data_IF_249013832852
#
_entry.id   IF_249013832852
#
_cell.length_a   1.000
_cell.length_b   1.000
_cell.length_c   1.000
_cell.angle_alpha   90.00
_cell.angle_beta   90.00
_cell.angle_gamma   90.00
#
_symmetry.space_group_name_H-M   'P 1'
#
loop_
_entity.id
_entity.type
_entity.pdbx_description
1 polymer ?
#
# COMPACT_ATOMS: atom_id res chain seq x y z
N UNK A 1 -23.76 4.64 18.33
CA UNK A 1 -23.91 5.02 20.13
C UNK A 1 -23.48 4.37 20.60
N UNK A 2 -22.50 4.33 21.96
CA UNK A 2 -22.25 3.40 23.08
C UNK A 2 -23.51 3.37 23.89
N UNK A 3 -24.07 1.45 23.91
CA UNK A 3 -24.99 1.42 24.66
C UNK A 3 -25.06 -0.47 25.12
N UNK A 4 -25.89 -0.40 26.32
CA UNK A 4 -25.58 -1.39 27.03
C UNK A 4 -25.47 -2.86 26.02
N UNK A 5 -26.47 -2.89 24.98
CA UNK A 5 -26.85 -3.79 23.74
C UNK A 5 -25.89 -3.73 23.00
N UNK A 6 -25.30 -2.52 22.31
CA UNK A 6 -24.20 -2.71 21.81
C UNK A 6 -22.62 -3.07 21.93
N UNK A 7 -22.42 -2.76 23.52
CA UNK A 7 -21.37 -3.63 23.98
C UNK A 7 -21.87 -5.24 23.93
N UNK A 8 -22.57 -5.84 25.02
CA UNK A 8 -23.25 -7.22 24.79
C UNK A 8 -22.91 -7.22 23.13
N UNK A 9 -23.29 -7.18 22.18
CA UNK A 9 -23.00 -7.35 20.99
C UNK A 9 -21.78 -7.39 20.50
N UNK A 10 -20.51 -7.18 21.16
CA UNK A 10 -19.13 -6.56 20.67
C UNK A 10 -18.96 -5.60 19.31
N UNK A 11 -20.58 -4.78 19.26
CA UNK A 11 -19.60 -3.56 18.37
C UNK A 11 -18.80 -2.73 18.05
N UNK A 12 -18.13 -2.57 19.05
CA UNK A 12 -17.17 -1.56 19.24
C UNK A 12 -15.63 -2.26 18.85
N UNK A 13 -15.92 -3.45 18.57
CA UNK A 13 -14.61 -4.17 17.95
C UNK A 13 -14.20 -3.48 16.78
N UNK A 14 -13.08 -3.72 15.63
CA UNK A 14 -12.72 -3.63 14.60
C UNK A 14 -13.28 -5.21 13.99
N UNK A 15 -14.49 -4.69 13.17
CA UNK A 15 -15.07 -5.69 11.99
C UNK A 15 -14.62 -5.83 10.55
N UNK A 16 -14.16 -6.71 10.08
CA UNK A 16 -14.41 -6.33 8.45
C UNK A 16 -14.31 -7.51 8.09
N UNK A 17 -15.33 -7.69 6.68
CA UNK A 17 -15.71 -8.82 5.84
C UNK A 17 -14.22 -9.12 4.98
N UNK A 18 -13.34 -9.81 5.26
CA UNK A 18 -12.01 -10.14 4.42
C UNK A 18 -12.63 -10.36 3.11
N UNK A 19 -13.40 -11.73 2.85
CA UNK A 19 -13.37 -11.73 1.58
C UNK A 19 -14.12 -10.35 0.82
N UNK A 20 -14.62 -9.56 1.35
CA UNK A 20 -15.41 -8.83 0.56
C UNK A 20 -14.27 -7.27 0.18
N UNK A 21 -13.63 -7.38 1.32
CA UNK A 21 -12.18 -5.91 1.83
C UNK A 21 -11.40 -7.05 0.85
N UNK A 22 -11.08 -7.57 0.72
CA UNK A 22 -9.87 -8.50 0.05
C UNK A 22 -10.10 -8.26 -1.81
N UNK A 23 -10.89 -8.91 -2.37
CA UNK A 23 -12.00 -8.51 -3.29
C UNK A 23 -11.45 -6.85 -3.86
N UNK A 24 -11.60 -5.90 -3.14
CA UNK A 24 -11.98 -4.31 -3.38
C UNK A 24 -10.43 -3.65 -3.21
N UNK A 25 -9.96 -4.67 -2.46
CA UNK A 25 -8.39 -4.33 -1.84
C UNK A 25 -7.71 -4.36 -3.15
N UNK A 26 -7.96 -5.60 -3.73
CA UNK A 26 -6.75 -6.35 -4.90
C UNK A 26 -7.56 -5.28 -6.32
N UNK A 27 -8.40 -5.13 -6.91
CA UNK A 27 -8.76 -4.45 -7.83
C UNK A 27 -8.46 -3.14 -7.38
N UNK A 28 -8.83 -2.19 -6.53
CA UNK A 28 -8.56 -0.71 -6.42
C UNK A 28 -7.65 -0.02 -6.12
N UNK A 29 -6.31 -0.80 -5.09
CA UNK A 29 -5.16 -0.60 -5.00
C UNK A 29 -4.30 -0.40 -6.58
N UNK A 30 -4.37 -1.87 -7.13
CA UNK A 30 -3.81 -2.35 -8.08
C UNK A 30 -4.31 -0.97 -9.68
N UNK A 31 -5.44 -0.83 -9.55
CA UNK A 31 -6.02 0.00 -10.46
C UNK A 31 -5.81 1.50 -10.16
N UNK A 32 -5.33 1.98 -8.96
CA UNK A 32 -4.98 3.26 -8.77
C UNK A 32 -3.11 3.41 -9.38
N UNK A 33 -3.10 2.90 -8.55
CA UNK A 33 -1.13 2.09 -9.17
C UNK A 33 -1.02 2.06 -10.68
N UNK A 34 -1.67 1.94 -11.48
CA UNK A 34 -1.40 1.61 -12.80
C UNK A 34 -2.08 3.08 -12.99
N UNK A 35 -3.13 3.80 -12.97
CA UNK A 35 -3.69 4.63 -13.27
C UNK A 35 -2.37 6.36 -13.30
N UNK A 36 -1.79 6.13 -11.87
CA UNK A 36 -0.34 7.23 -11.41
C UNK A 36 0.40 7.01 -12.47
N UNK A 37 0.79 5.48 -13.06
CA UNK A 37 1.99 5.34 -13.78
C UNK A 37 1.36 6.01 -14.69
N UNK A 38 0.47 5.70 -15.61
CA UNK A 38 0.11 6.36 -16.84
C UNK A 38 -0.25 7.47 -17.05
N UNK A 39 -0.79 8.42 -15.84
CA UNK A 39 -0.99 9.67 -16.36
C UNK A 39 0.45 10.47 -15.97
N UNK A 40 1.50 10.06 -15.69
CA UNK A 40 2.72 10.32 -15.52
C UNK A 40 3.97 10.56 -16.75
N UNK A 41 2.83 9.31 -17.72
CA UNK A 41 4.00 8.47 -18.90
C UNK A 41 4.99 7.49 -17.97
N UNK A 42 4.97 6.68 -16.59
CA UNK A 42 5.92 5.95 -16.17
C UNK A 42 5.62 4.33 -16.58
N UNK A 43 6.92 3.82 -17.33
CA UNK A 43 6.51 2.39 -17.41
C UNK A 43 7.50 1.75 -16.17
N UNK A 44 7.47 0.27 -16.39
CA UNK A 44 7.77 -0.28 -15.05
C UNK A 44 9.56 -0.31 -14.93
N UNK A 45 10.18 -0.26 -16.02
CA UNK A 45 11.58 -0.05 -15.96
C UNK A 45 11.73 1.92 -15.21
N UNK A 46 10.79 2.54 -15.36
CA UNK A 46 11.01 3.94 -14.70
C UNK A 46 10.86 3.91 -13.15
N UNK A 47 10.26 2.74 -12.70
CA UNK A 47 9.56 2.64 -11.21
C UNK A 47 10.86 2.37 -10.46
N UNK A 48 11.55 2.80 -9.24
CA UNK A 48 12.50 2.46 -8.54
C UNK A 48 11.70 1.26 -7.54
N UNK A 49 10.62 2.46 -6.83
CA UNK A 49 9.96 1.46 -5.71
C UNK A 49 8.76 1.85 -5.60
N UNK A 50 7.82 0.40 -5.40
CA UNK A 50 6.72 0.45 -5.12
C UNK A 50 6.54 0.61 -3.54
N UNK A 51 5.69 1.53 -3.10
CA UNK A 51 5.63 1.75 -1.41
C UNK A 51 4.14 1.79 -1.20
N UNK A 52 3.80 0.08 -0.82
CA UNK A 52 2.39 -0.55 -1.10
C UNK A 52 1.78 -0.76 0.47
N UNK A 53 0.90 -0.09 0.67
CA UNK A 53 0.26 -0.50 2.42
C UNK A 53 -0.07 -1.71 2.98
N UNK A 54 0.42 -2.16 3.90
CA UNK A 54 0.82 -3.66 4.16
C UNK A 54 -0.38 -4.34 4.95
N UNK A 55 -1.61 -4.48 4.20
CA UNK A 55 -2.31 -5.19 4.60
C UNK A 55 -2.56 -6.22 4.56
N UNK A 56 -1.86 -7.02 3.29
CA UNK A 56 -1.67 -8.27 2.79
C UNK A 56 -0.96 -8.60 2.34
N UNK A 57 -0.13 -9.33 1.71
CA UNK A 57 0.94 -9.97 0.77
C UNK A 57 0.39 -10.46 -0.47
N UNK A 58 -0.50 -11.00 -0.74
CA UNK A 58 -1.42 -11.30 -2.05
C UNK A 58 -1.75 -9.88 -2.72
N UNK A 59 -2.54 -8.84 -2.07
CA UNK A 59 -2.96 -7.27 -2.53
C UNK A 59 -1.69 -6.64 -3.14
N UNK A 60 -0.67 -6.82 -2.21
CA UNK A 60 0.89 -5.90 -2.71
C UNK A 60 1.24 -7.12 -3.91
N UNK A 61 1.11 -8.26 -3.99
CA UNK A 61 1.75 -9.20 -5.49
C UNK A 61 0.92 -8.58 -6.79
N UNK A 62 -0.64 -8.61 -6.35
CA UNK A 62 -1.41 -8.37 -7.10
C UNK A 62 -1.01 -6.93 -7.67
N UNK A 63 -0.80 -5.84 -6.94
CA UNK A 63 -0.46 -4.12 -7.31
C UNK A 63 0.23 -4.52 -7.77
N UNK A 64 1.57 -4.81 -7.60
CA UNK A 64 3.12 -4.71 -8.36
C UNK A 64 2.89 -6.00 -9.74
N UNK A 65 1.91 -6.98 -9.98
CA UNK A 65 2.08 -7.54 -11.25
C UNK A 65 1.46 -6.11 -12.14
N UNK A 66 0.18 -5.65 -11.33
CA UNK A 66 -0.09 -4.66 -12.71
C UNK A 66 0.63 -3.91 -13.00
N UNK A 67 1.49 -3.44 -11.80
CA UNK A 67 2.52 -2.32 -12.48
C UNK A 67 3.55 -2.63 -13.35
N UNK A 68 3.63 -3.84 -13.57
CA UNK A 68 4.57 -4.94 -14.32
C UNK A 68 5.77 -4.83 -13.88
N UNK A 69 6.07 -4.25 -12.18
CA UNK A 69 7.24 -4.98 -11.83
C UNK A 69 7.48 -6.42 -11.49
N UNK A 70 8.49 -7.10 -11.88
CA UNK A 70 9.20 -7.96 -12.17
C UNK A 70 10.27 -8.50 -11.02
N UNK A 71 10.86 -7.06 -10.95
CA UNK A 71 12.03 -7.57 -9.81
C UNK A 71 11.54 -6.92 -8.73
N UNK A 72 11.54 -7.91 -8.00
CA UNK A 72 10.28 -8.33 -6.27
C UNK A 72 11.36 -7.22 -5.39
N UNK A 73 12.59 -7.02 -5.67
CA UNK A 73 13.00 -6.09 -5.09
C UNK A 73 12.85 -4.71 -5.26
N UNK A 74 12.10 -4.21 -6.18
CA UNK A 74 11.27 -2.98 -6.35
C UNK A 74 10.32 -2.75 -5.54
N UNK A 75 10.07 -4.21 -4.34
CA UNK A 75 8.26 -3.90 -4.11
C UNK A 75 8.64 -3.85 -2.55
N UNK A 76 8.53 -3.22 -1.44
CA UNK A 76 9.11 -2.50 -0.12
C UNK A 76 8.40 -3.28 0.52
N UNK A 77 8.24 -4.28 1.74
CA UNK A 77 7.77 -5.08 2.24
C UNK A 77 8.16 -5.31 3.78
N UNK A 78 8.08 -5.02 5.37
CA UNK A 78 7.58 -4.99 6.36
C UNK A 78 6.68 -5.35 7.04
N UNK A 79 5.94 -6.13 6.48
CA UNK A 79 4.79 -6.40 6.99
C UNK A 79 5.20 -7.63 8.20
N UNK A 80 5.77 -8.42 7.54
CA UNK A 80 6.46 -9.62 8.18
C UNK A 80 7.16 -9.28 9.96
N UNK A 81 7.41 -8.00 9.91
CA UNK A 81 8.17 -7.25 11.05
C UNK A 81 7.11 -6.89 12.06
N UNK A 82 5.89 -5.92 11.40
CA UNK A 82 5.11 -5.18 12.10
C UNK A 82 3.78 -5.30 11.97
N UNK A 83 3.33 -6.40 10.79
CA UNK A 83 1.86 -6.76 10.56
C UNK A 83 1.06 -5.27 10.25
N UNK A 84 -0.11 -5.59 9.52
CA UNK A 84 -0.62 -4.23 9.42
C UNK A 84 -0.84 -3.05 10.60
N UNK A 85 -0.40 -2.15 10.09
CA UNK A 85 -0.01 -0.67 10.91
C UNK A 85 -0.94 0.06 10.05
N UNK A 86 -2.21 -0.19 9.87
CA UNK A 86 -3.29 0.73 9.06
C UNK A 86 -2.35 2.06 8.32
N UNK A 87 -2.51 3.48 8.75
CA UNK A 87 -2.03 4.92 8.35
C UNK A 87 -0.82 4.83 8.60
N UNK A 88 -0.04 4.13 9.56
CA UNK A 88 1.51 4.16 10.03
C UNK A 88 2.19 3.71 8.93
N UNK A 89 1.64 2.47 8.44
CA UNK A 89 2.48 1.23 7.17
C UNK A 89 3.75 2.26 6.21
N UNK A 90 2.53 3.51 5.53
CA UNK A 90 4.25 3.70 4.51
C UNK A 90 5.14 4.75 5.08
N UNK A 91 4.92 5.67 6.28
CA UNK A 91 5.73 6.25 7.25
C UNK A 91 7.13 5.03 7.77
N UNK A 92 6.60 3.59 8.11
CA UNK A 92 7.53 2.70 8.35
C UNK A 92 8.36 1.99 7.17
N UNK A 93 7.36 2.12 6.05
CA UNK A 93 7.84 1.72 5.01
C UNK A 93 9.15 1.91 4.24
N UNK A 94 9.28 3.24 4.38
CA UNK A 94 10.21 4.28 4.28
C UNK A 94 11.05 4.82 5.28
N UNK A 95 11.13 4.55 6.50
CA UNK A 95 12.11 4.37 7.59
C UNK A 95 12.98 3.03 7.38
N UNK A 96 12.10 1.99 7.35
CA UNK A 96 13.20 0.50 7.29
C UNK A 96 13.77 0.77 6.08
N UNK A 97 13.83 1.41 4.70
CA UNK A 97 14.37 1.47 3.51
C UNK A 97 15.01 2.49 3.56
N UNK A 98 15.35 3.32 3.99
CA UNK A 98 15.66 4.72 3.91
C UNK A 98 17.65 4.84 3.21
N UNK A 99 17.78 3.85 3.79
CA UNK A 99 19.27 3.53 3.87
C UNK A 99 19.17 2.63 2.51
N UNK A 100 18.49 2.12 1.80
CA UNK A 100 18.34 2.10 0.51
C UNK A 100 18.40 3.25 -0.93
N UNK A 101 17.38 3.83 -0.43
CA UNK A 101 16.81 4.77 -1.45
C UNK A 101 18.18 5.83 -1.74
N UNK A 102 17.78 6.24 -2.84
CA UNK A 102 18.91 7.54 -3.83
C UNK A 102 18.13 8.40 -4.17
N UNK A 103 18.57 9.56 -3.35
CA UNK A 103 18.05 10.66 -4.39
C UNK A 103 17.99 10.80 -6.14
N UNK A 104 16.51 11.06 -6.56
CA UNK A 104 16.17 10.78 -7.64
C UNK A 104 15.30 9.24 -7.94
N UNK A 105 15.33 8.41 -6.80
CA UNK A 105 14.38 7.20 -7.07
C UNK A 105 13.25 7.39 -7.19
N UNK A 106 12.32 7.27 -8.10
CA UNK A 106 11.02 7.27 -8.58
C UNK A 106 10.01 6.32 -7.28
N UNK A 107 9.35 6.68 -7.09
CA UNK A 107 8.26 6.01 -5.65
C UNK A 107 6.95 6.35 -5.97
N UNK A 108 6.50 4.78 -6.58
CA UNK A 108 4.86 4.82 -6.29
C UNK A 108 4.17 4.50 -5.22
N UNK A 109 3.82 5.41 -4.72
CA UNK A 109 2.89 4.44 -3.24
C UNK A 109 1.59 3.69 -3.63
N UNK A 110 1.13 3.44 -2.97
CA UNK A 110 -0.53 2.77 -3.32
C UNK A 110 -0.99 2.41 -2.39
N UNK A 111 -2.05 2.57 -1.60
CA UNK A 111 -2.99 2.01 -0.16
C UNK A 111 -4.63 2.34 -0.61
N UNK A 112 -5.50 1.38 0.24
CA UNK A 112 -6.61 1.13 0.31
C UNK A 112 -7.11 0.91 1.82
N UNK A 113 -8.37 1.25 2.13
CA UNK A 113 -8.73 1.28 3.46
C UNK A 113 -10.09 1.24 3.52
N UNK A 114 -10.70 1.27 4.60
CA UNK A 114 -12.46 1.26 5.32
C UNK A 114 -12.40 2.66 4.92
N UNK A 115 -13.82 2.41 4.11
CA UNK A 115 -14.54 3.62 3.80
C UNK A 115 -15.54 3.46 2.74
N UNK A 116 -15.24 2.44 1.75
CA UNK A 116 -13.99 2.57 1.06
C UNK A 116 -13.29 3.72 0.54
N UNK A 117 -11.39 3.56 0.78
CA UNK A 117 -11.04 4.57 0.31
C UNK A 117 -10.07 4.21 -0.24
N UNK A 118 -9.17 4.73 -1.14
CA UNK A 118 -8.24 4.18 -1.92
C UNK A 118 -7.31 5.39 -2.77
N UNK A 119 -5.85 4.98 -3.16
CA UNK A 119 -5.29 6.42 -3.78
C UNK A 119 -3.38 5.65 -3.99
N UNK A 120 -3.48 6.59 -4.86
CA UNK A 120 -1.63 6.46 -5.09
C UNK A 120 -1.16 7.75 -5.17
N UNK A 121 0.01 7.67 -5.41
CA UNK A 121 0.90 9.06 -5.32
C UNK A 121 2.23 8.48 -5.97
N UNK A 122 2.78 9.76 -6.48
CA UNK A 122 4.51 9.64 -7.54
C UNK A 122 4.99 10.94 -6.47
N UNK A 123 5.88 9.98 -6.17
CA UNK A 123 7.06 11.29 -5.82
C UNK A 123 8.70 10.68 -6.18
N UNK A 124 9.27 11.70 -6.09
CA UNK A 124 10.91 11.91 -6.50
C UNK A 124 11.54 11.38 -5.07
N UNK A 125 12.74 10.71 -4.72
CA UNK A 125 13.22 10.82 -3.53
C UNK A 125 14.37 12.14 -3.40
N UNK A 126 14.43 12.75 -2.55
CA UNK A 126 14.86 13.92 -2.38
C UNK A 126 16.71 13.86 -2.06
N UNK A 127 16.84 13.05 -1.42
CA UNK A 127 18.31 13.25 -0.50
C UNK A 127 19.29 12.08 -0.49
N UNK A 128 20.04 11.52 -0.25
CA UNK A 128 20.90 10.63 0.29
C UNK A 128 20.73 10.56 1.71
N UNK A 129 20.99 9.07 1.99
CA UNK A 129 20.87 9.19 3.94
C UNK A 129 23.04 8.61 4.11
#
# INVERSE_FOLDING_TARGET
PASEETVKNRRHFVYQDGKTVFKFAVSNMADVAEKIMIRNNLTHDDVDWLVPHQANKRIIDATASRMGLTDERKVMMNIHKYGNTTSATLPLLLNDYEKQLKKGDKLVFAAFGGGFTWGAAYLTWAYNS
#
